data_IF_980257830894
#
_entry.id   IF_980257830894
#
_cell.length_a   1.000
_cell.length_b   1.000
_cell.length_c   1.000
_cell.angle_alpha   90.00
_cell.angle_beta   90.00
_cell.angle_gamma   90.00
#
_symmetry.space_group_name_H-M   'P 1'
#
loop_
_entity.id
_entity.type
_entity.pdbx_description
1 polymer ?
#
# COMPACT_ATOMS: atom_id res chain seq x y z
N UNK A 1 -10.68 -17.47 -6.98
CA UNK A 1 -12.50 -16.89 -6.71
C UNK A 1 -12.92 -17.28 -7.84
N UNK A 2 -14.34 -17.14 -8.42
CA UNK A 2 -14.57 -17.01 -9.94
C UNK A 2 -13.63 -16.19 -10.54
N UNK A 3 -13.83 -16.82 -11.96
CA UNK A 3 -12.45 -16.18 -13.00
C UNK A 3 -12.75 -14.93 -13.25
N UNK A 4 -12.39 -13.64 -14.05
CA UNK A 4 -12.60 -12.04 -14.40
C UNK A 4 -12.80 -12.94 -16.00
N UNK A 5 -14.26 -12.36 -16.37
CA UNK A 5 -13.78 -12.04 -17.65
C UNK A 5 -12.91 -10.79 -18.29
N UNK A 6 -12.06 -11.26 -19.37
CA UNK A 6 -11.07 -10.52 -19.59
C UNK A 6 -11.61 -9.85 -21.43
N UNK A 7 -11.46 -9.04 -21.77
CA UNK A 7 -11.93 -8.33 -23.15
C UNK A 7 -11.39 -9.17 -24.48
N UNK A 8 -12.10 -9.52 -25.09
CA UNK A 8 -11.70 -10.50 -26.87
C UNK A 8 -10.82 -11.57 -26.10
N UNK A 9 -10.63 -12.66 -25.26
CA UNK A 9 -10.47 -13.23 -24.36
C UNK A 9 -11.00 -14.42 -23.79
N UNK A 10 -10.48 -15.55 -23.73
CA UNK A 10 -11.41 -17.11 -22.75
C UNK A 10 -10.25 -17.65 -22.76
N UNK A 11 -10.43 -18.68 -22.12
CA UNK A 11 -9.92 -19.49 -21.19
C UNK A 11 -9.35 -20.67 -22.26
N UNK A 12 -8.62 -21.38 -22.39
CA UNK A 12 -7.95 -22.16 -23.21
C UNK A 12 -8.64 -23.72 -23.02
N UNK A 13 -8.53 -24.00 -21.91
CA UNK A 13 -9.65 -24.55 -21.57
C UNK A 13 -10.84 -24.80 -21.42
N UNK A 14 -12.04 -25.21 -22.17
CA UNK A 14 -13.05 -24.75 -22.02
C UNK A 14 -13.79 -25.28 -20.87
N UNK A 15 -13.22 -26.28 -19.90
CA UNK A 15 -14.00 -26.33 -18.42
C UNK A 15 -13.52 -25.46 -17.63
N UNK A 16 -12.61 -24.29 -17.82
CA UNK A 16 -12.26 -23.41 -17.21
C UNK A 16 -13.08 -21.98 -16.95
N UNK A 17 -13.90 -22.25 -18.55
CA UNK A 17 -15.00 -21.07 -19.40
C UNK A 17 -16.17 -21.46 -18.49
N UNK A 18 -16.37 -22.99 -17.76
CA UNK A 18 -17.54 -22.80 -17.65
C UNK A 18 -17.76 -22.03 -15.81
N UNK A 19 -19.21 -21.86 -15.35
CA UNK A 19 -19.82 -20.84 -14.31
C UNK A 19 -19.24 -22.26 -13.37
N UNK A 20 -19.86 -23.73 -13.14
CA UNK A 20 -19.89 -24.97 -12.64
C UNK A 20 -19.51 -25.60 -13.16
N UNK A 21 -19.01 -26.63 -12.69
CA UNK A 21 -18.42 -28.39 -12.92
C UNK A 21 -19.45 -29.06 -11.76
N UNK A 22 -19.12 -30.18 -12.15
CA UNK A 22 -20.20 -31.76 -11.42
C UNK A 22 -18.57 -31.92 -10.59
N UNK A 23 -18.84 -31.86 -9.30
CA UNK A 23 -17.85 -32.47 -8.42
C UNK A 23 -18.57 -33.59 -8.38
N UNK A 24 -17.53 -34.88 -8.76
CA UNK A 24 -18.24 -36.33 -8.66
C UNK A 24 -17.85 -37.02 -6.51
N UNK A 25 -16.49 -36.24 -6.33
CA UNK A 25 -17.10 -36.92 -4.91
C UNK A 25 -18.01 -36.26 -3.98
N UNK A 26 -18.27 -34.78 -4.10
CA UNK A 26 -19.15 -34.03 -3.76
C UNK A 26 -20.74 -34.85 -3.59
N UNK A 27 -20.58 -35.03 -4.97
CA UNK A 27 -21.86 -35.63 -5.72
C UNK A 27 -22.70 -34.27 -6.30
N UNK A 28 -22.47 -33.41 -6.30
CA UNK A 28 -23.03 -31.99 -6.42
C UNK A 28 -22.66 -30.89 -7.73
N UNK A 29 -23.21 -29.90 -8.11
CA UNK A 29 -22.71 -28.71 -8.89
C UNK A 29 -22.05 -27.93 -7.99
N UNK A 30 -20.46 -27.55 -8.29
CA UNK A 30 -20.12 -26.09 -7.70
C UNK A 30 -19.41 -25.83 -8.54
N UNK A 31 -19.06 -24.45 -8.02
CA UNK A 31 -18.68 -23.31 -8.49
C UNK A 31 -17.09 -23.93 -9.71
N UNK A 32 -16.68 -23.78 -10.50
CA UNK A 32 -15.58 -23.43 -11.00
C UNK A 32 -14.65 -22.12 -10.04
N UNK A 33 -13.45 -22.52 -9.59
CA UNK A 33 -12.96 -21.54 -8.40
C UNK A 33 -11.32 -22.16 -8.77
N UNK A 34 -10.74 -21.03 -8.81
CA UNK A 34 -9.10 -21.49 -8.38
C UNK A 34 -8.34 -20.94 -7.35
N UNK A 35 -7.54 -21.13 -6.79
CA UNK A 35 -6.95 -21.09 -6.06
C UNK A 35 -5.81 -20.34 -6.22
N UNK A 36 -5.13 -19.81 -4.93
CA UNK A 36 -3.77 -19.09 -5.21
C UNK A 36 -2.81 -19.84 -5.46
N UNK A 37 -1.79 -19.10 -6.10
CA UNK A 37 -0.63 -19.79 -7.13
C UNK A 37 -1.04 -20.42 -8.43
N UNK A 38 -2.66 -20.35 -8.71
CA UNK A 38 -2.97 -21.46 -9.98
C UNK A 38 -2.75 -20.58 -11.12
N UNK A 39 -2.12 -20.70 -12.16
CA UNK A 39 -1.92 -20.12 -13.61
C UNK A 39 -2.70 -20.97 -14.67
N UNK A 40 -3.88 -19.81 -14.70
CA UNK A 40 -4.90 -20.31 -15.97
C UNK A 40 -4.54 -19.83 -17.60
N UNK A 41 -4.03 -20.40 -18.52
CA UNK A 41 -3.64 -20.37 -19.52
C UNK A 41 -5.19 -19.67 -20.61
N UNK A 42 -5.22 -18.50 -20.98
CA UNK A 42 -5.75 -17.72 -22.12
C UNK A 42 -5.52 -17.44 -23.32
N UNK A 43 -6.80 -17.76 -24.02
CA UNK A 43 -6.87 -17.06 -26.11
C UNK A 43 -7.27 -16.26 -26.58
N UNK A 44 -6.59 -15.36 -27.25
CA UNK A 44 -7.64 -14.15 -27.66
C UNK A 44 -8.50 -15.35 -28.90
N UNK A 45 -9.79 -14.53 -29.23
CA UNK A 45 -10.75 -14.80 -29.92
C UNK A 45 -9.94 -14.50 -31.30
N UNK A 46 -11.43 -15.48 -32.40
CA UNK A 46 -10.63 -15.31 -33.37
C UNK A 46 -10.46 -13.49 -33.84
N UNK A 47 -9.06 -12.96 -34.77
CA UNK A 47 -9.57 -11.70 -35.07
C UNK A 47 -8.42 -10.71 -34.29
N UNK A 48 -8.41 -11.81 -32.75
CA UNK A 48 -7.27 -10.48 -32.04
C UNK A 48 -6.06 -11.05 -31.55
N UNK A 49 -4.55 -10.25 -31.34
CA UNK A 49 -3.69 -10.71 -31.04
C UNK A 49 -3.27 -10.41 -29.63
N UNK A 50 -2.16 -10.70 -28.63
CA UNK A 50 -1.77 -9.99 -27.67
C UNK A 50 -1.01 -8.98 -28.07
N UNK A 51 -0.30 -8.54 -28.79
CA UNK A 51 0.33 -7.39 -29.41
C UNK A 51 -0.46 -6.33 -30.72
N UNK A 52 -2.05 -6.87 -31.21
CA UNK A 52 -2.68 -5.88 -31.68
C UNK A 52 -1.84 -6.67 -33.51
N UNK A 53 -0.60 -7.39 -33.58
CA UNK A 53 -0.16 -7.22 -35.00
C UNK A 53 -1.06 -8.59 -35.25
N UNK A 54 -0.79 -8.75 -36.62
CA UNK A 54 -1.75 -9.74 -37.26
C UNK A 54 -1.18 -11.60 -37.29
N UNK A 55 0.70 -11.39 -37.10
CA UNK A 55 1.36 -13.02 -36.38
C UNK A 55 1.61 -12.87 -35.28
N UNK A 56 0.74 -12.01 -34.81
CA UNK A 56 1.02 -11.91 -33.14
C UNK A 56 0.46 -13.04 -32.37
N UNK A 57 1.37 -13.43 -31.42
CA UNK A 57 1.11 -14.23 -30.17
C UNK A 57 -0.53 -13.90 -29.65
N UNK A 58 -1.23 -15.36 -29.61
CA UNK A 58 -3.14 -14.97 -29.64
C UNK A 58 -2.75 -16.31 -27.86
N UNK A 59 -2.03 -16.46 -27.01
CA UNK A 59 -1.97 -16.73 -25.71
C UNK A 59 -1.25 -15.98 -24.76
N UNK A 60 -1.69 -16.27 -23.66
CA UNK A 60 -1.21 -15.06 -22.20
C UNK A 60 -1.58 -15.90 -21.22
N UNK A 61 -1.42 -16.18 -20.05
CA UNK A 61 -1.64 -16.56 -18.75
C UNK A 61 -2.16 -15.35 -17.74
N UNK A 62 -3.37 -16.01 -17.14
CA UNK A 62 -3.82 -15.25 -15.85
C UNK A 62 -3.58 -16.26 -14.33
N UNK A 63 -2.75 -15.69 -13.66
CA UNK A 63 -2.20 -16.03 -12.13
C UNK A 63 -3.20 -15.65 -11.23
N UNK A 64 -3.62 -16.35 -10.14
CA UNK A 64 -4.21 -16.29 -9.35
C UNK A 64 -3.72 -15.77 -7.82
N UNK A 65 -3.37 -14.73 -7.46
CA UNK A 65 -2.14 -13.91 -6.88
C UNK A 65 -2.71 -14.40 -5.52
N UNK A 66 -1.66 -15.17 -4.35
CA UNK A 66 -1.78 -15.42 -3.36
C UNK A 66 -2.72 -14.18 -1.98
N UNK A 67 -3.14 -13.20 -2.55
CA UNK A 67 -4.57 -12.29 -2.51
C UNK A 67 -5.07 -12.40 -2.92
N UNK A 68 -5.60 -13.27 -3.57
CA UNK A 68 -7.07 -13.62 -3.79
C UNK A 68 -7.81 -12.88 -5.17
N UNK A 69 -6.95 -12.30 -6.22
CA UNK A 69 -7.27 -11.72 -7.28
C UNK A 69 -6.61 -11.97 -8.69
N UNK A 70 -6.85 -11.86 -9.65
CA UNK A 70 -6.09 -12.48 -10.77
C UNK A 70 -5.50 -11.31 -11.44
N UNK A 71 -4.45 -11.83 -11.75
CA UNK A 71 -3.15 -11.07 -12.87
C UNK A 71 -2.98 -11.92 -13.89
N UNK A 72 -3.32 -10.44 -14.93
CA UNK A 72 -3.34 -11.19 -16.66
C UNK A 72 -1.99 -10.60 -16.98
N UNK A 73 -1.27 -11.45 -17.71
CA UNK A 73 0.11 -11.32 -18.18
C UNK A 73 -0.26 -10.71 -19.59
N UNK A 74 -1.46 -10.59 -20.25
CA UNK A 74 -1.34 -9.70 -21.22
C UNK A 74 -3.27 -9.46 -21.47
N UNK A 75 -3.47 -8.73 -22.55
CA UNK A 75 -4.61 -8.79 -22.83
C UNK A 75 -4.68 -9.09 -24.57
N UNK A 76 -5.88 -9.02 -25.49
CA UNK A 76 -6.04 -9.14 -26.90
C UNK A 76 -6.69 -7.88 -27.00
N UNK A 77 -5.92 -7.52 -28.13
CA UNK A 77 -5.77 -6.43 -29.06
C UNK A 77 -6.45 -6.58 -30.74
N UNK A 78 -7.40 -6.43 -31.11
CA UNK A 78 -7.84 -6.80 -32.52
C UNK A 78 -6.44 -6.48 -33.73
N UNK A 79 -6.04 -7.58 -34.20
CA UNK A 79 -5.22 -7.54 -35.56
C UNK A 79 -5.85 -6.62 -36.56
N UNK A 80 -4.21 -5.70 -36.53
CA UNK A 80 -4.23 -4.90 -37.70
C UNK A 80 -3.17 -4.91 -38.30
N UNK A 81 -3.27 -4.15 -39.55
CA UNK A 81 -2.20 -4.37 -40.38
C UNK A 81 -0.99 -3.20 -39.56
N UNK A 82 -1.09 -2.29 -38.53
CA UNK A 82 -0.37 -1.21 -38.35
C UNK A 82 1.22 -2.13 -37.40
N UNK A 83 0.65 -3.12 -37.20
CA UNK A 83 1.70 -4.15 -36.24
C UNK A 83 1.38 -3.96 -35.11
N UNK A 84 2.42 -4.23 -34.41
CA UNK A 84 2.37 -4.85 -32.85
C UNK A 84 2.22 -3.11 -32.16
N UNK A 85 1.28 -2.81 -31.11
CA UNK A 85 1.44 -1.45 -30.25
C UNK A 85 2.09 -1.63 -29.57
N UNK A 86 3.10 -0.18 -29.38
CA UNK A 86 4.07 0.50 -29.08
C UNK A 86 4.02 0.52 -27.52
N UNK A 87 5.36 0.07 -26.72
CA UNK A 87 5.28 -0.33 -25.67
C UNK A 87 5.49 1.33 -24.83
N UNK A 88 4.35 1.92 -23.90
CA UNK A 88 4.27 3.35 -23.46
C UNK A 88 4.45 2.85 -22.08
N UNK A 89 5.09 3.51 -21.42
CA UNK A 89 5.51 3.84 -19.95
C UNK A 89 4.65 4.43 -18.90
N UNK A 90 4.13 3.36 -18.28
CA UNK A 90 2.80 3.70 -17.29
C UNK A 90 1.31 3.53 -18.02
N UNK A 91 1.32 2.97 -19.10
CA UNK A 91 0.52 2.59 -19.67
C UNK A 91 -0.01 1.50 -20.21
N UNK A 92 -1.31 0.67 -20.31
CA UNK A 92 -1.46 -0.61 -20.71
C UNK A 92 -2.62 -0.50 -21.53
N UNK A 93 -2.45 -0.79 -23.21
CA UNK A 93 -3.82 -1.21 -23.93
C UNK A 93 -4.68 -1.86 -23.32
N UNK A 94 -6.05 -1.77 -23.82
CA UNK A 94 -7.31 -1.69 -22.99
C UNK A 94 -8.16 -3.06 -23.62
N UNK A 95 -7.53 -3.83 -24.78
CA UNK A 95 -8.40 -4.64 -25.06
C UNK A 95 -9.85 -3.65 -26.43
N UNK A 96 -9.81 -3.05 -26.19
CA UNK A 96 -11.27 -1.83 -26.77
C UNK A 96 -10.52 -1.09 -27.61
N UNK A 97 -11.33 -0.91 -28.99
CA UNK A 97 -11.07 -0.88 -30.05
C UNK A 97 -11.82 0.84 -30.02
N UNK A 98 -10.47 1.78 -30.78
CA UNK A 98 -11.56 3.27 -30.91
C UNK A 98 -12.02 3.52 -32.34
N UNK A 99 -12.73 3.41 -33.43
CA UNK A 99 -12.36 3.23 -34.55
C UNK A 99 -11.36 1.88 -35.13
N UNK A 100 -10.11 2.45 -35.94
CA UNK A 100 -9.03 1.52 -36.56
C UNK A 100 -7.89 1.99 -35.26
N UNK A 101 -8.07 2.34 -34.26
CA UNK A 101 -6.97 2.71 -32.94
C UNK A 101 -7.46 1.89 -32.19
N UNK A 102 -6.28 2.03 -31.09
CA UNK A 102 -6.54 1.02 -30.03
C UNK A 102 -6.68 1.91 -29.12
N UNK A 103 -7.20 1.47 -28.21
CA UNK A 103 -7.65 2.42 -26.51
C UNK A 103 -6.53 2.13 -25.35
N UNK A 104 -5.73 3.13 -24.60
CA UNK A 104 -5.00 2.57 -24.03
C UNK A 104 -5.66 3.28 -22.69
N UNK A 105 -5.09 2.79 -21.39
CA UNK A 105 -5.34 3.49 -20.22
C UNK A 105 -4.09 3.52 -19.31
N UNK A 106 -3.57 4.91 -18.70
CA UNK A 106 -3.11 5.17 -17.71
C UNK A 106 -2.49 4.42 -16.57
N UNK A 107 -1.87 3.28 -16.19
CA UNK A 107 -1.59 1.89 -15.19
C UNK A 107 -2.41 2.94 -14.10
N UNK A 108 -2.42 2.09 -13.04
CA UNK A 108 -2.65 1.94 -11.34
C UNK A 108 -2.17 3.48 -11.15
N UNK A 109 -2.56 4.26 -10.64
CA UNK A 109 -2.00 5.43 -9.93
C UNK A 109 -1.23 6.14 -11.17
N UNK A 110 -1.33 6.10 -12.23
CA UNK A 110 -0.99 7.10 -13.08
C UNK A 110 -2.37 7.95 -14.03
N UNK A 111 -2.36 9.24 -15.15
CA UNK A 111 -3.23 9.76 -15.31
C UNK A 111 -2.43 10.93 -16.37
N UNK A 112 -3.10 11.64 -16.82
CA UNK A 112 -2.75 12.23 -18.35
C UNK A 112 -2.10 13.38 -17.79
N UNK A 113 -2.92 14.20 -16.44
CA UNK A 113 -2.75 15.33 -16.21
C UNK A 113 -2.06 15.01 -14.42
N UNK A 114 -1.90 14.14 -14.17
CA UNK A 114 -1.05 13.90 -12.42
C UNK A 114 -2.43 13.93 -11.98
N UNK A 115 -3.47 13.58 -11.77
CA UNK A 115 -4.79 13.99 -10.86
C UNK A 115 -5.49 12.92 -10.80
N UNK A 116 -6.18 12.62 -9.58
CA UNK A 116 -6.72 11.33 -9.52
C UNK A 116 -7.93 11.17 -10.29
N UNK A 117 -7.71 10.02 -10.85
CA UNK A 117 -8.99 9.27 -11.82
C UNK A 117 -10.62 9.19 -11.18
N UNK A 118 -11.42 10.46 -11.29
CA UNK A 118 -12.75 10.52 -10.65
C UNK A 118 -13.59 9.65 -11.15
N UNK A 119 -14.08 8.91 -10.12
CA UNK A 119 -15.32 7.53 -10.69
C UNK A 119 -16.06 8.57 -11.02
N UNK A 120 -16.99 8.34 -12.19
CA UNK A 120 -17.81 9.08 -13.29
C UNK A 120 -17.61 10.00 -13.88
N UNK A 121 -16.21 10.29 -14.28
CA UNK A 121 -15.04 11.50 -15.32
C UNK A 121 -15.21 10.79 -16.23
N UNK A 122 -15.46 9.59 -17.14
CA UNK A 122 -15.72 8.33 -18.45
C UNK A 122 -14.35 8.29 -18.44
N UNK A 123 -13.18 8.20 -17.19
CA UNK A 123 -11.72 8.23 -18.22
C UNK A 123 -10.99 9.44 -18.82
N UNK A 124 -11.46 10.50 -18.52
CA UNK A 124 -11.11 11.71 -19.61
C UNK A 124 -9.46 11.56 -19.16
N UNK A 125 -9.04 11.65 -17.94
CA UNK A 125 -7.31 11.90 -17.58
C UNK A 125 -6.89 10.74 -17.62
N UNK A 126 -7.73 9.47 -17.86
CA UNK A 126 -7.04 8.06 -17.91
C UNK A 126 -6.72 7.63 -19.02
N UNK A 127 -7.53 7.70 -20.03
CA UNK A 127 -7.61 6.79 -21.19
C UNK A 127 -6.98 7.68 -22.40
N UNK A 128 -6.33 7.64 -23.33
CA UNK A 128 -6.29 8.06 -24.72
C UNK A 128 -6.13 6.93 -25.55
N UNK A 129 -5.89 7.51 -26.50
CA UNK A 129 -6.33 6.30 -28.01
C UNK A 129 -5.05 6.44 -28.94
N UNK A 130 -4.46 5.43 -29.54
CA UNK A 130 -3.90 5.59 -31.40
C UNK A 130 -4.21 4.93 -31.90
N UNK A 131 -4.03 5.81 -33.15
CA UNK A 131 -4.76 5.59 -33.94
C UNK A 131 -3.86 4.91 -35.26
N UNK A 132 -4.17 3.89 -35.76
CA UNK A 132 -3.13 3.12 -37.01
C UNK A 132 -3.02 4.39 -37.99
N UNK A 133 -2.03 4.80 -38.31
CA UNK A 133 -1.87 5.26 -39.72
C UNK A 133 -1.70 4.51 -40.91
N UNK A 134 -2.31 4.11 -41.96
CA UNK A 134 -2.63 3.25 -42.72
C UNK A 134 -1.41 3.30 -43.99
N UNK A 135 -0.67 4.40 -43.71
CA UNK A 135 0.03 4.89 -45.20
C UNK A 135 1.60 4.41 -44.55
N UNK A 136 1.88 4.50 -42.87
CA UNK A 136 2.88 4.18 -42.81
C UNK A 136 2.97 2.81 -42.02
N UNK A 137 1.90 2.01 -42.19
CA UNK A 137 1.41 0.87 -41.48
C UNK A 137 2.09 0.63 -40.14
N UNK A 138 2.17 2.09 -39.45
CA UNK A 138 1.88 2.08 -37.77
C UNK A 138 1.26 2.97 -36.69
N UNK A 139 1.33 2.79 -35.71
CA UNK A 139 0.55 3.52 -34.70
C UNK A 139 1.10 4.98 -34.77
N UNK A 140 -0.03 5.74 -34.76
CA UNK A 140 1.15 7.18 -34.42
C UNK A 140 1.66 7.21 -32.90
N UNK A 141 2.49 8.23 -32.80
CA UNK A 141 3.55 8.39 -31.44
C UNK A 141 2.76 9.07 -30.27
N UNK A 142 2.37 8.36 -29.50
CA UNK A 142 1.91 9.26 -28.20
C UNK A 142 3.03 10.15 -27.65
N UNK A 143 2.02 11.43 -27.67
CA UNK A 143 2.52 12.93 -27.41
C UNK A 143 2.33 13.27 -26.09
N UNK A 144 1.82 12.24 -24.89
CA UNK A 144 1.02 12.45 -23.96
C UNK A 144 2.20 11.71 -22.60
N UNK A 145 2.09 11.82 -21.64
CA UNK A 145 2.43 11.90 -20.20
C UNK A 145 1.35 10.81 -19.44
N UNK A 146 1.60 9.21 -19.08
CA UNK A 146 1.35 9.06 -17.93
C UNK A 146 1.61 9.23 -16.81
N UNK A 147 1.34 10.46 -16.05
CA UNK A 147 2.01 11.18 -14.92
C UNK A 147 1.22 10.50 -13.41
N UNK A 148 2.06 10.29 -12.64
CA UNK A 148 1.51 9.95 -11.25
C UNK A 148 0.77 10.36 -10.21
N UNK A 149 -0.22 9.86 -10.05
CA UNK A 149 -1.73 10.45 -9.17
C UNK A 149 -1.52 9.78 -7.80
N UNK A 150 -1.15 8.28 -7.61
CA UNK A 150 -1.41 7.68 -6.49
C UNK A 150 0.46 6.87 -6.14
N UNK A 151 1.03 7.62 -6.65
CA UNK A 151 2.63 7.66 -6.19
C UNK A 151 2.87 9.20 -6.21
N UNK A 152 3.32 9.66 -5.08
CA UNK A 152 3.85 11.07 -4.94
C UNK A 152 5.42 10.45 -3.95
N UNK A 153 6.48 11.35 -5.08
CA UNK A 153 7.19 11.02 -4.56
C UNK A 153 7.62 11.68 -3.01
N UNK A 154 7.70 11.08 -2.07
CA UNK A 154 8.04 11.24 -0.67
C UNK A 154 8.57 12.55 0.20
N UNK A 155 7.77 13.37 -0.33
CA UNK A 155 8.03 14.78 0.65
C UNK A 155 6.77 15.11 1.25
N UNK A 156 5.65 15.58 0.49
CA UNK A 156 4.67 15.87 1.46
C UNK A 156 3.80 14.16 2.00
N UNK A 157 3.97 13.52 1.18
CA UNK A 157 3.07 12.20 1.96
C UNK A 157 3.61 11.56 3.10
N UNK A 158 4.86 11.42 3.19
CA UNK A 158 5.68 10.93 3.97
C UNK A 158 5.93 12.19 4.97
N UNK A 159 5.64 13.44 4.62
CA UNK A 159 5.42 14.19 6.13
C UNK A 159 3.98 14.37 6.63
N UNK A 160 3.18 13.83 5.84
CA UNK A 160 1.51 13.81 6.65
C UNK A 160 1.71 12.25 7.63
N UNK A 161 2.52 11.43 6.84
CA UNK A 161 2.34 10.39 7.68
C UNK A 161 3.22 10.17 9.13
N UNK A 162 4.62 11.04 8.86
CA UNK A 162 5.69 11.17 9.83
C UNK A 162 4.74 12.03 11.02
N UNK A 163 3.93 13.08 10.51
CA UNK A 163 3.20 13.84 11.39
C UNK A 163 1.99 13.40 12.15
N UNK A 164 1.47 12.06 11.14
CA UNK A 164 0.33 11.37 12.01
C UNK A 164 0.90 10.08 12.64
N UNK A 165 2.02 9.72 12.51
CA UNK A 165 3.08 8.47 13.44
C UNK A 165 3.54 9.40 14.11
N UNK A 166 3.84 10.30 14.51
CA UNK A 166 4.49 11.45 15.46
C UNK A 166 3.61 11.28 16.51
N UNK A 167 2.66 12.06 16.28
CA UNK A 167 1.18 12.22 16.52
C UNK A 167 0.80 10.74 17.64
N UNK A 168 0.56 9.97 16.71
CA UNK A 168 0.30 8.46 17.47
C UNK A 168 1.06 7.90 18.63
N UNK A 169 2.70 7.91 17.86
CA UNK A 169 3.63 7.44 18.87
C UNK A 169 3.86 8.54 19.87
N UNK A 170 3.89 9.19 19.80
CA UNK A 170 4.17 10.45 21.51
C UNK A 170 3.03 10.12 22.58
N UNK A 171 1.47 9.85 21.77
CA UNK A 171 -0.04 9.46 22.51
C UNK A 171 0.53 8.51 23.13
N UNK A 172 0.81 7.08 22.51
CA UNK A 172 0.65 5.85 23.03
C UNK A 172 2.05 5.33 23.99
N UNK A 173 3.30 6.47 23.35
CA UNK A 173 4.46 6.17 24.28
C UNK A 173 4.41 6.82 25.57
N UNK A 174 3.55 7.91 26.14
CA UNK A 174 3.45 8.52 26.68
C UNK A 174 1.88 7.74 27.68
N UNK A 175 0.96 7.50 26.91
CA UNK A 175 0.47 6.42 28.23
C UNK A 175 0.95 5.20 28.94
N UNK A 176 1.69 4.21 28.14
CA UNK A 176 2.93 3.56 28.08
C UNK A 176 3.67 3.95 29.48
N UNK A 177 4.09 4.78 29.17
CA UNK A 177 5.36 5.36 30.54
C UNK A 177 4.30 5.86 31.75
N UNK A 178 3.09 6.52 31.81
CA UNK A 178 2.42 7.01 32.62
C UNK A 178 1.89 5.76 32.96
N UNK A 179 1.39 4.96 32.80
CA UNK A 179 0.35 3.02 32.84
C UNK A 179 1.93 2.50 33.99
N UNK A 180 3.27 2.25 33.28
CA UNK A 180 4.20 1.77 34.11
C UNK A 180 4.86 2.56 35.37
N UNK A 181 4.62 4.31 34.89
CA UNK A 181 5.33 4.67 36.53
C UNK A 181 3.80 4.44 37.60
N UNK A 182 2.40 4.20 36.85
CA UNK A 182 1.52 3.84 37.68
C UNK A 182 1.87 2.69 38.95
N UNK A 183 2.16 1.36 38.38
CA UNK A 183 2.97 0.53 38.45
C UNK A 183 3.93 0.24 39.02
N UNK A 184 4.98 1.32 39.29
CA UNK A 184 6.39 1.24 40.19
C UNK A 184 7.40 1.38 39.56
N UNK A 185 7.41 1.11 38.24
CA UNK A 185 8.98 0.36 37.82
C UNK A 185 8.41 1.09 36.34
N UNK A 186 9.84 1.72 35.86
CA UNK A 186 9.96 1.62 34.36
C UNK A 186 9.56 0.56 33.38
N UNK A 187 9.39 0.61 32.03
CA UNK A 187 8.80 -0.52 31.17
C UNK A 187 9.91 -1.60 31.29
N UNK A 188 9.94 -2.75 31.11
CA UNK A 188 10.31 -3.87 30.57
C UNK A 188 11.37 -3.76 29.23
N UNK A 189 12.23 -4.21 29.38
CA UNK A 189 13.09 -3.89 28.05
C UNK A 189 13.63 -2.68 27.32
N UNK A 190 12.93 -1.11 28.18
CA UNK A 190 13.58 -0.05 28.15
C UNK A 190 15.24 0.63 27.53
N UNK A 191 15.98 -0.73 28.67
CA UNK A 191 17.00 -0.66 28.29
C UNK A 191 18.00 -1.15 27.02
N UNK A 192 16.93 -2.30 26.85
CA UNK A 192 17.35 -2.89 25.24
C UNK A 192 17.16 -2.05 24.09
N UNK A 193 16.04 -0.82 24.22
CA UNK A 193 15.24 -0.22 23.29
C UNK A 193 16.31 0.17 22.50
N UNK A 194 17.38 0.73 22.72
CA UNK A 194 18.60 1.12 21.82
C UNK A 194 19.44 0.15 20.79
N UNK A 195 19.19 -0.51 21.31
CA UNK A 195 19.71 -1.94 21.03
C UNK A 195 19.65 -2.37 19.34
N UNK A 196 18.66 -1.92 18.98
CA UNK A 196 18.34 -2.25 17.25
C UNK A 196 18.96 -0.83 16.16
N UNK A 197 18.86 0.43 16.92
CA UNK A 197 19.97 1.37 16.65
C UNK A 197 20.85 1.07 15.39
N UNK A 198 21.11 1.32 14.51
CA UNK A 198 22.34 0.86 13.74
C UNK A 198 23.43 1.86 13.39
N UNK A 199 23.17 3.09 13.15
CA UNK A 199 23.69 4.73 14.04
C UNK A 199 24.58 4.95 14.53
N UNK A 200 25.73 4.91 15.05
CA UNK A 200 26.84 4.65 16.41
C UNK A 200 26.04 5.91 17.11
N UNK A 201 25.93 7.43 16.75
CA UNK A 201 25.91 8.36 17.17
C UNK A 201 24.53 8.81 17.45
N UNK A 202 23.39 8.26 16.83
CA UNK A 202 22.00 8.10 17.12
C UNK A 202 21.67 6.81 18.54
N UNK A 203 22.62 5.92 18.29
CA UNK A 203 22.49 4.95 19.12
C UNK A 203 22.70 5.45 20.95
N UNK A 204 23.88 6.49 21.06
CA UNK A 204 24.63 6.78 22.15
C UNK A 204 23.64 7.95 22.60
N UNK A 205 22.70 8.65 21.51
CA UNK A 205 21.80 9.44 21.95
C UNK A 205 20.38 9.08 22.80
N UNK A 206 19.94 8.22 22.02
CA UNK A 206 18.96 7.31 22.48
C UNK A 206 19.40 6.71 24.28
N UNK A 207 20.53 6.07 24.04
CA UNK A 207 20.90 5.87 25.25
C UNK A 207 20.73 6.63 26.43
N UNK A 208 21.52 8.04 26.21
CA UNK A 208 21.33 8.99 27.33
C UNK A 208 19.73 9.68 27.52
N UNK A 209 18.76 9.33 26.49
CA UNK A 209 17.68 9.40 26.76
C UNK A 209 16.84 8.36 27.54
N UNK A 210 17.36 7.00 27.60
CA UNK A 210 16.54 6.27 28.33
C UNK A 210 16.76 6.14 29.92
N UNK A 211 18.38 6.83 30.28
CA UNK A 211 19.28 6.95 31.36
C UNK A 211 18.56 8.04 31.89
N UNK A 212 18.01 9.26 31.10
CA UNK A 212 17.47 10.67 32.02
C UNK A 212 15.88 9.89 32.51
N UNK A 213 15.21 9.26 31.17
CA UNK A 213 13.91 8.45 31.88
C UNK A 213 13.54 7.83 32.73
N UNK A 214 14.89 7.25 33.16
CA UNK A 214 14.95 6.18 34.21
C UNK A 214 15.67 7.21 35.72
N UNK A 215 16.30 8.38 35.54
CA UNK A 215 16.36 8.80 36.44
C UNK A 215 14.78 9.82 37.01
N UNK A 216 14.66 10.15 35.95
CA UNK A 216 12.93 10.73 36.19
C UNK A 216 11.92 10.21 36.82
N UNK A 217 12.21 8.61 36.50
CA UNK A 217 11.11 7.67 37.01
C UNK A 217 11.27 7.40 39.10
N UNK A 218 13.10 6.87 38.96
CA UNK A 218 13.37 7.09 40.34
C UNK A 218 13.00 8.17 41.28
N UNK A 219 13.56 9.33 40.46
CA UNK A 219 13.28 10.89 41.43
C UNK A 219 11.78 10.88 41.54
N UNK A 220 10.93 10.87 40.71
CA UNK A 220 9.72 10.85 40.51
C UNK A 220 8.61 9.74 41.72
N UNK A 221 9.08 8.47 41.49
CA UNK A 221 8.31 7.77 42.92
C UNK A 221 9.03 7.94 43.97
N UNK A 222 10.56 8.56 44.28
CA UNK A 222 10.42 8.84 45.38
C UNK A 222 9.49 10.20 46.11
N UNK A 223 9.78 11.02 45.28
CA UNK A 223 8.71 12.58 45.25
C UNK A 223 6.99 11.95 45.34
N UNK A 224 6.47 11.08 45.18
CA UNK A 224 5.24 10.50 45.40
C UNK A 224 5.27 9.84 46.60
N UNK A 225 5.92 8.98 47.02
CA UNK A 225 5.92 8.32 48.08
C UNK A 225 6.02 9.13 49.49
N UNK A 226 6.59 9.97 48.98
CA UNK A 226 7.06 11.65 49.93
C UNK A 226 6.10 12.23 50.21
N UNK A 227 4.82 12.65 48.87
CA UNK A 227 3.71 13.00 49.04
C UNK A 227 2.53 12.34 49.65
N UNK A 228 2.40 10.88 49.13
CA UNK A 228 0.98 9.68 49.74
C UNK A 228 1.38 9.79 51.42
N UNK A 229 2.90 10.02 51.93
CA UNK A 229 2.82 10.18 53.48
C UNK A 229 2.43 11.03 54.23
N UNK A 230 2.61 12.37 53.23
CA UNK A 230 2.39 13.50 54.10
C UNK A 230 1.03 13.98 53.54
N UNK A 231 0.07 13.29 52.57
CA UNK A 231 -0.79 13.67 52.04
C UNK A 231 -2.00 12.62 53.42
N UNK A 232 -3.42 13.62 53.67
CA UNK A 232 -4.38 12.76 54.45
C UNK A 232 -5.62 12.92 54.13
N UNK A 233 -5.26 12.28 52.46
CA UNK A 233 -6.71 12.29 51.80
C UNK A 233 -7.45 11.26 51.63
N UNK A 234 -8.91 11.70 52.12
CA UNK A 234 -9.71 10.84 51.98
C UNK A 234 -10.03 9.94 50.74
N UNK A 235 -10.51 8.56 50.79
CA UNK A 235 -10.84 7.76 50.10
C UNK A 235 -11.77 8.12 48.78
N UNK A 236 -12.68 9.10 49.13
CA UNK A 236 -13.68 9.63 48.17
C UNK A 236 -12.86 10.66 47.29
N UNK A 237 -12.00 11.57 47.17
CA UNK A 237 -11.67 12.87 46.89
C UNK A 237 -11.16 11.99 45.74
N UNK A 238 -11.59 12.77 43.88
CA UNK A 238 -11.37 11.62 42.81
C UNK A 238 -9.92 12.13 42.33
N UNK A 239 -9.28 13.22 42.72
CA UNK A 239 -8.57 13.60 42.23
C UNK A 239 -7.58 14.69 43.01
N UNK A 240 -5.69 14.41 42.81
CA UNK A 240 -4.88 14.98 43.34
C UNK A 240 -4.23 15.85 42.53
N UNK A 241 -4.21 17.00 42.18
CA UNK A 241 -3.75 17.81 41.04
C UNK A 241 -2.30 17.72 41.20
N UNK A 242 -1.88 17.69 42.47
CA UNK A 242 -0.20 18.43 43.24
C UNK A 242 0.43 16.77 43.17
N UNK A 243 -0.40 15.62 42.91
CA UNK A 243 0.45 14.30 43.14
C UNK A 243 1.64 14.37 41.94
N UNK A 244 2.85 14.15 42.55
CA UNK A 244 3.95 14.01 41.64
C UNK A 244 3.79 12.78 40.83
N UNK A 245 4.00 12.98 39.56
CA UNK A 245 4.00 12.11 38.23
C UNK A 245 4.97 12.60 37.10
N UNK A 246 4.65 11.73 36.23
CA UNK A 246 5.68 11.58 34.94
C UNK A 246 5.62 12.45 33.42
N UNK A 247 4.63 12.65 33.98
CA UNK A 247 3.15 13.47 32.50
C UNK A 247 4.43 13.99 31.58
N UNK A 248 4.80 15.11 32.12
CA UNK A 248 5.85 15.58 31.95
C UNK A 248 7.36 15.90 30.92
N UNK A 249 7.99 14.77 31.51
CA UNK A 249 9.09 14.06 31.80
C UNK A 249 8.68 13.20 30.31
N UNK A 250 7.51 11.85 30.40
CA UNK A 250 7.26 11.28 29.41
C UNK A 250 6.87 11.94 28.10
N UNK A 251 5.87 13.52 28.15
CA UNK A 251 6.44 13.57 27.08
C UNK A 251 7.49 14.49 26.60
N UNK A 252 8.32 14.46 27.42
CA UNK A 252 10.18 15.24 26.51
C UNK A 252 10.62 13.89 26.37
N UNK A 253 10.85 12.76 26.60
CA UNK A 253 10.98 11.81 26.29
C UNK A 253 10.44 11.17 25.17
N UNK A 254 9.15 10.95 24.99
CA UNK A 254 8.76 10.25 23.70
C UNK A 254 9.01 11.24 22.66
N UNK A 255 8.73 12.75 22.48
CA UNK A 255 9.00 13.64 21.52
C UNK A 255 10.79 13.60 21.12
N UNK A 256 11.77 13.52 21.92
CA UNK A 256 12.84 13.29 21.45
C UNK A 256 13.36 12.33 21.04
N UNK A 257 13.00 10.99 21.04
CA UNK A 257 12.94 9.33 20.83
C UNK A 257 12.41 9.67 19.67
N UNK A 258 11.24 10.43 19.35
CA UNK A 258 10.47 10.38 17.98
C UNK A 258 12.00 10.92 16.76
N UNK A 259 12.43 12.21 17.11
CA UNK A 259 13.78 13.08 16.24
C UNK A 259 14.64 12.23 16.33
N UNK A 260 14.89 11.12 17.04
CA UNK A 260 16.10 10.13 16.76
C UNK A 260 15.62 9.29 15.85
N UNK A 261 14.73 9.19 15.99
CA UNK A 261 14.02 7.47 14.66
C UNK A 261 13.04 8.34 13.52
N UNK A 262 12.56 9.41 13.10
CA UNK A 262 12.56 10.04 12.42
C UNK A 262 14.15 9.79 11.23
N UNK A 263 13.11 9.12 10.15
CA UNK A 263 14.20 9.43 8.51
C UNK A 263 14.17 10.83 8.05
N UNK A 264 15.69 11.25 8.29
CA UNK A 264 15.93 12.59 7.63
C UNK A 264 15.37 12.84 6.02
N UNK A 265 14.29 14.00 5.82
CA UNK A 265 13.52 14.32 4.70
C UNK A 265 14.14 14.48 3.54
N UNK A 266 15.03 13.41 2.47
CA UNK A 266 15.56 14.19 1.39
C UNK A 266 14.70 15.16 0.74
#
# INVERSE_FOLDING_TARGET
>A
GALAGYPNARPKDYKDSQATRYDTQAKKTVKVTFSAGDVIPFECLPGFTTNGAKDGGTTFDVNCSELGYYKPSGVCLKASKCGPVPNISHAVPTGKTAGDGVKFACASGYSLDGETVVGGGLGKNQLFELKCVEFSGGYEAFTGECKPYAFVPATETVRVYNKVFEALFTVSCKGTLKKAFGAGAPPAGLDAACGKVQDGATRAECSKLVAQIRADFQTQLAAREAHDQKSNRSWYEAEDPGRPGIGGHAQAFCSRLWKLLEMPGL
#
